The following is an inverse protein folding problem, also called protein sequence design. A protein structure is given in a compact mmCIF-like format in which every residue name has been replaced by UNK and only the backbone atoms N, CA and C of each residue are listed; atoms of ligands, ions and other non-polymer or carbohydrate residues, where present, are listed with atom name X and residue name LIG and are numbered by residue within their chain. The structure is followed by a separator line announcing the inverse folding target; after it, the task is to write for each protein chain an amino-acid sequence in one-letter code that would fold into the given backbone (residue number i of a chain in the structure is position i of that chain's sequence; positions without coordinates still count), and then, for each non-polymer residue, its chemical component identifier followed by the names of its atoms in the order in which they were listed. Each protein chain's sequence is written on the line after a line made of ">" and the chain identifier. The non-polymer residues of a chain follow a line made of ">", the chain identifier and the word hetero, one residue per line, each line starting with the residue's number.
data_IF_857090048168
#
_entry.id   IF_857090048168
#
_cell.length_a   1.000
_cell.length_b   1.000
_cell.length_c   1.000
_cell.angle_alpha   90.00
_cell.angle_beta   90.00
_cell.angle_gamma   90.00
#
_symmetry.space_group_name_H-M   'P 1'
#
loop_
_entity.id
_entity.type
_entity.pdbx_description
1 polymer ?
#
# COMPACT_ATOMS: atom_id res chain seq x y z
N UNK A 1 -11.10 -7.30 -5.14
CA UNK A 1 -9.41 -7.56 -5.63
C UNK A 1 -8.99 -8.71 -4.03
N UNK A 2 -7.83 -9.05 -4.50
CA UNK A 2 -7.38 -9.35 -3.26
C UNK A 2 -5.65 -9.56 -3.52
N UNK A 3 -4.57 -8.59 -2.41
CA UNK A 3 -3.45 -8.90 -2.11
C UNK A 3 -2.69 -9.80 -1.47
N UNK A 4 -1.79 -10.60 -1.70
CA UNK A 4 -1.06 -11.57 -0.98
C UNK A 4 0.58 -10.16 -0.86
N UNK A 5 0.64 -10.24 0.67
CA UNK A 5 2.02 -9.97 1.17
C UNK A 5 2.83 -11.33 1.31
N UNK A 6 3.82 -11.54 0.64
CA UNK A 6 5.01 -12.96 1.32
C UNK A 6 5.67 -11.84 2.14
N UNK A 7 6.31 -12.77 3.23
CA UNK A 7 7.48 -12.00 3.61
C UNK A 7 9.03 -12.63 3.39
N UNK A 8 9.87 -11.35 3.44
CA UNK A 8 11.39 -11.78 2.64
C UNK A 8 12.00 -11.76 4.13
N UNK A 9 13.56 -11.64 3.97
CA UNK A 9 14.60 -12.02 4.91
C UNK A 9 14.62 -9.97 5.29
N UNK A 10 14.49 -10.10 6.65
CA UNK A 10 14.90 -8.89 7.07
C UNK A 10 13.38 -7.59 6.94
N UNK A 11 13.23 -6.84 6.27
CA UNK A 11 12.26 -5.82 6.26
C UNK A 11 12.01 -5.52 4.44
N UNK A 12 12.01 -7.20 4.17
CA UNK A 12 11.82 -7.24 2.21
C UNK A 12 10.36 -8.28 2.18
N UNK A 13 10.16 -7.92 1.09
CA UNK A 13 8.47 -8.63 1.03
C UNK A 13 8.70 -8.20 -0.31
N UNK A 14 7.48 -9.75 -1.23
CA UNK A 14 6.79 -9.52 -2.20
C UNK A 14 5.52 -9.34 -1.98
N UNK A 15 4.79 -8.71 -2.87
CA UNK A 15 3.54 -8.84 -3.51
C UNK A 15 2.95 -9.34 -4.68
N UNK A 16 1.64 -9.98 -4.49
CA UNK A 16 1.31 -10.42 -5.95
C UNK A 16 -0.34 -9.87 -5.59
N UNK A 17 -1.23 -9.24 -6.70
CA UNK A 17 -2.27 -9.03 -6.85
C UNK A 17 -3.00 -9.71 -7.76
N UNK A 18 -4.12 -10.49 -6.98
CA UNK A 18 -5.01 -11.02 -7.57
C UNK A 18 -6.38 -10.42 -7.80
N UNK A 19 -6.85 -9.71 -9.18
CA UNK A 19 -7.76 -8.73 -9.62
C UNK A 19 -9.07 -9.51 -10.78
N UNK A 20 -10.19 -9.41 -10.54
CA UNK A 20 -10.93 -9.57 -11.84
C UNK A 20 -10.94 -8.98 -12.74
N UNK A 21 -10.56 -7.57 -12.99
CA UNK A 21 -10.89 -6.46 -13.40
C UNK A 21 -8.98 -6.02 -14.12
N UNK A 22 -9.05 -6.08 -15.70
CA UNK A 22 -7.63 -6.20 -16.07
C UNK A 22 -6.47 -7.25 -16.16
N UNK A 23 -5.35 -6.98 -16.67
CA UNK A 23 -4.54 -8.06 -17.22
C UNK A 23 -4.45 -8.90 -15.49
N UNK A 24 -3.78 -9.93 -15.51
CA UNK A 24 -2.92 -10.42 -14.48
C UNK A 24 -1.61 -9.94 -14.10
N UNK A 25 -1.28 -9.93 -13.26
CA UNK A 25 -0.37 -9.08 -12.80
C UNK A 25 0.81 -9.83 -12.32
N UNK A 26 2.42 -9.77 -12.44
CA UNK A 26 3.60 -10.38 -11.96
C UNK A 26 3.70 -10.00 -10.57
N UNK A 27 4.29 -10.78 -9.80
CA UNK A 27 4.69 -10.71 -8.54
C UNK A 27 5.77 -9.28 -8.51
N UNK A 28 5.55 -8.59 -8.06
CA UNK A 28 6.93 -7.17 -7.46
C UNK A 28 7.45 -7.61 -5.98
N UNK A 29 8.98 -7.54 -5.66
CA UNK A 29 8.78 -6.72 -4.70
C UNK A 29 8.71 -5.51 -4.14
N UNK A 30 8.50 -5.25 -2.83
CA UNK A 30 8.00 -3.98 -2.47
C UNK A 30 9.71 -3.27 -1.86
N UNK A 31 9.69 -2.27 -1.21
CA UNK A 31 10.38 -1.45 -1.47
C UNK A 31 11.37 -1.63 -0.23
N UNK A 32 10.94 -2.69 0.65
CA UNK A 32 11.06 -2.97 1.59
C UNK A 32 10.19 -2.04 3.50
N UNK A 33 10.47 -1.94 4.30
CA UNK A 33 9.76 -1.14 5.07
C UNK A 33 10.01 -1.30 6.53
N UNK A 34 8.52 -1.49 7.62
CA UNK A 34 8.77 -1.23 9.12
C UNK A 34 8.69 -3.09 9.44
N UNK A 35 9.53 -3.34 10.65
CA UNK A 35 9.68 -5.06 10.67
C UNK A 35 8.06 -5.54 10.70
N UNK A 36 6.82 -4.24 11.28
CA UNK A 36 5.98 -5.01 11.77
C UNK A 36 4.81 -4.26 10.66
N UNK A 37 5.22 -3.38 9.98
CA UNK A 37 4.17 -2.65 8.89
C UNK A 37 4.99 -2.77 7.74
N UNK A 38 4.72 -3.54 6.84
CA UNK A 38 5.30 -3.34 4.98
C UNK A 38 4.85 -2.22 4.68
N UNK A 39 5.57 -1.39 3.88
CA UNK A 39 5.24 0.07 3.21
C UNK A 39 3.85 0.15 2.73
N UNK A 40 4.50 -1.13 1.41
CA UNK A 40 3.13 -1.18 0.72
C UNK A 40 1.83 -2.12 1.26
N UNK A 41 2.00 -2.51 2.73
CA UNK A 41 0.59 -2.71 3.30
C UNK A 41 0.04 -1.47 4.12
N UNK A 42 0.80 -0.83 4.23
CA UNK A 42 0.36 0.87 5.16
C UNK A 42 -0.43 1.16 4.10
N UNK A 43 0.20 1.82 2.74
CA UNK A 43 -0.59 1.93 1.87
C UNK A 43 -2.02 1.43 1.79
N UNK A 44 -1.83 0.15 1.60
CA UNK A 44 -3.56 -0.71 1.26
C UNK A 44 -4.04 -0.44 2.76
N UNK A 45 -4.26 -0.55 3.50
CA UNK A 45 -4.75 -0.20 5.09
C UNK A 45 -5.20 1.30 5.34
N UNK A 46 -4.53 2.00 4.65
CA UNK A 46 -4.72 3.36 4.70
C UNK A 46 -5.85 3.63 3.91
N UNK A 47 -5.22 3.39 2.60
CA UNK A 47 -6.25 3.67 1.62
C UNK A 47 -7.74 2.97 1.59
N UNK A 48 -8.16 1.54 2.05
CA UNK A 48 -8.89 1.28 2.72
C UNK A 48 -9.51 1.89 3.43
N UNK A 49 -9.05 2.46 4.76
CA UNK A 49 -10.07 2.94 5.55
C UNK A 49 -10.01 4.58 5.55
N UNK A 50 -9.31 4.93 4.32
CA UNK A 50 -9.58 6.21 4.23
C UNK A 50 -10.66 6.59 2.98
N UNK A 51 -11.45 5.38 2.43
CA UNK A 51 -11.96 5.26 1.28
C UNK A 51 -11.04 5.95 0.01
N UNK A 52 -9.89 5.89 -0.40
CA UNK A 52 -9.28 6.28 -1.64
C UNK A 52 -9.34 5.16 -2.27
N UNK A 53 -10.11 6.40 -3.35
CA UNK A 53 -10.40 5.11 -4.78
C UNK A 53 -9.51 5.69 -5.97
N UNK A 54 -8.32 6.50 -5.60
CA UNK A 54 -7.39 6.72 -7.31
C UNK A 54 -6.12 6.51 -6.22
N UNK A 55 -5.91 6.24 -4.93
CA UNK A 55 -4.24 6.02 -4.86
C UNK A 55 -3.84 4.37 -5.63
N UNK A 56 -3.08 3.75 -4.91
CA UNK A 56 -1.84 2.27 -5.52
C UNK A 56 -3.00 1.60 -5.81
N UNK A 57 -3.95 1.23 -4.54
CA UNK A 57 -4.49 -0.26 -4.87
C UNK A 57 -5.95 0.06 -4.86
N UNK A 58 -6.50 1.04 -4.78
CA UNK A 58 -7.86 2.04 -5.80
C UNK A 58 -7.71 1.63 -7.07
N UNK A 59 -6.31 2.33 -7.89
CA UNK A 59 -6.36 1.60 -9.22
C UNK A 59 -6.43 0.27 -9.37
N UNK A 60 -5.66 -0.75 -8.96
CA UNK A 60 -5.26 -1.67 -9.16
C UNK A 60 -6.90 -2.27 -9.02
N UNK A 61 -7.41 -2.37 -8.13
CA UNK A 61 -8.86 -2.47 -8.05
C UNK A 61 -9.45 -2.10 -9.20
N UNK A 62 -9.51 -1.41 -10.06
CA UNK A 62 -9.94 -0.54 -10.87
C UNK A 62 -9.67 -1.21 -11.97
N UNK A 63 -8.43 -2.00 -12.41
CA UNK A 63 -7.42 -2.56 -13.48
C UNK A 63 -6.60 -2.07 -13.91
N UNK A 64 -6.39 -0.44 -13.38
CA UNK A 64 -4.75 -0.03 -13.92
C UNK A 64 -3.68 -1.11 -13.50
N UNK A 65 -2.62 -1.06 -14.04
CA UNK A 65 -1.36 -1.82 -13.84
C UNK A 65 -0.64 -1.23 -12.56
N UNK A 66 -0.77 0.32 -12.89
CA UNK A 66 0.01 0.88 -11.72
C UNK A 66 1.05 0.66 -11.19
N UNK A 67 2.19 0.47 -10.74
CA UNK A 67 3.33 -0.01 -10.15
C UNK A 67 3.52 -1.55 -10.57
N UNK A 68 2.75 -1.97 -11.37
CA UNK A 68 2.72 -3.74 -11.06
C UNK A 68 2.84 -3.91 -12.87
N UNK A 69 3.37 -5.09 -13.60
CA UNK A 69 3.21 -5.57 -14.79
C UNK A 69 2.78 -6.51 -15.01
N UNK A 70 1.82 -6.49 -16.31
CA UNK A 70 1.07 -7.77 -16.63
C UNK A 70 2.22 -9.19 -16.64
N UNK A 71 1.33 -9.54 -16.28
CA UNK A 71 2.58 -11.39 -16.39
C UNK A 71 2.31 -11.79 -17.70
N UNK A 72 1.39 -11.69 -18.57
CA UNK A 72 1.83 -12.40 -20.10
C UNK A 72 2.36 -11.50 -20.65
N UNK A 73 3.27 -11.86 -21.48
CA UNK A 73 4.46 -10.81 -22.52
C UNK A 73 3.66 -10.12 -23.48
N UNK A 74 2.84 -10.32 -23.82
CA UNK A 74 2.09 -10.11 -25.09
C UNK A 74 1.33 -8.88 -24.48
N UNK A 75 0.85 -9.01 -23.42
CA UNK A 75 -0.19 -7.74 -22.59
C UNK A 75 0.91 -7.00 -22.00
N UNK A 76 2.24 -7.29 -21.53
CA UNK A 76 2.62 -5.94 -20.82
C UNK A 76 3.32 -5.26 -22.21
N UNK A 77 3.97 -6.05 -23.19
CA UNK A 77 4.38 -5.42 -24.73
C UNK A 77 2.82 -3.82 -24.81
N UNK A 78 1.99 -4.42 -25.22
CA UNK A 78 0.40 -3.57 -25.67
C UNK A 78 0.46 -2.89 -24.29
N UNK A 79 0.57 -2.91 -22.78
CA UNK A 79 0.68 -1.65 -22.46
C UNK A 79 1.72 -0.80 -22.17
N UNK A 80 2.79 -1.29 -22.70
CA UNK A 80 4.02 -1.10 -22.78
C UNK A 80 4.01 0.42 -23.79
N UNK A 81 3.45 -0.17 -24.85
CA UNK A 81 3.28 0.41 -26.13
C UNK A 81 2.25 1.73 -25.74
N UNK A 82 0.86 1.02 -25.12
CA UNK A 82 -0.07 2.19 -24.82
C UNK A 82 0.40 3.60 -23.70
N UNK A 83 0.88 3.44 -23.07
CA UNK A 83 2.13 4.11 -22.18
C UNK A 83 2.65 5.24 -22.80
N UNK A 84 3.55 4.26 -23.71
CA UNK A 84 4.18 5.51 -24.60
C UNK A 84 3.54 6.05 -25.54
N UNK A 85 2.03 5.81 -26.36
CA UNK A 85 1.27 6.17 -27.35
C UNK A 85 0.27 7.23 -26.95
N UNK A 86 -0.09 7.04 -25.35
CA UNK A 86 -0.84 8.31 -24.82
C UNK A 86 -0.60 8.03 -23.28
N UNK A 87 0.20 8.93 -22.84
CA UNK A 87 0.19 9.18 -21.44
C UNK A 87 -0.74 9.37 -20.58
N UNK A 88 -0.99 8.57 -20.09
CA UNK A 88 -2.11 8.93 -18.99
C UNK A 88 -1.54 10.06 -18.10
N UNK A 89 -2.47 11.38 -18.96
CA UNK A 89 -2.34 12.27 -17.35
C UNK A 89 -3.16 11.85 -16.40
N UNK A 90 -1.91 11.52 -15.41
CA UNK A 90 -2.62 11.50 -14.21
C UNK A 90 -4.15 13.18 -13.75
N UNK A 91 -5.27 12.48 -13.35
CA UNK A 91 -6.59 13.39 -13.32
C UNK A 91 -5.85 14.21 -11.98
N UNK A 92 -6.84 15.54 -11.47
CA UNK A 92 -6.28 16.42 -10.24
C UNK A 92 -6.60 15.47 -9.17
N UNK A 93 -7.76 14.78 -9.56
CA UNK A 93 -8.31 13.89 -8.30
C UNK A 93 -7.55 12.84 -8.14
N UNK A 94 -6.53 12.07 -9.26
CA UNK A 94 -5.86 10.53 -9.06
C UNK A 94 -4.89 11.34 -7.76
N UNK A 95 -4.03 12.49 -8.34
CA UNK A 95 -3.09 13.37 -7.78
C UNK A 95 -3.33 13.65 -5.82
N UNK A 96 -4.54 14.49 -6.60
CA UNK A 96 -5.08 14.15 -4.98
C UNK A 96 -5.31 12.98 -3.80
N UNK A 97 -5.92 12.04 -4.38
CA UNK A 97 -6.10 11.15 -3.67
C UNK A 97 -4.91 9.98 -3.27
N UNK A 98 -3.52 9.98 -4.50
CA UNK A 98 -2.17 10.00 -4.23
C UNK A 98 -1.59 10.44 -3.14
N UNK A 99 -1.78 12.08 -3.20
CA UNK A 99 -1.19 13.00 -2.15
C UNK A 99 -1.39 12.49 -0.58
N UNK A 100 -2.85 12.36 -0.34
CA UNK A 100 -3.57 11.90 0.51
C UNK A 100 -3.19 10.61 1.20
N UNK A 101 -3.02 9.96 0.32
CA UNK A 101 -2.78 8.29 0.88
C UNK A 101 -1.13 8.28 1.42
N UNK A 102 -0.34 9.32 0.89
CA UNK A 102 1.08 9.07 1.53
C UNK A 102 0.93 10.48 2.41
N UNK A 103 0.24 11.29 2.36
CA UNK A 103 -0.37 11.54 3.86
C UNK A 103 -0.66 11.28 4.89
N UNK A 104 -1.39 10.15 4.90
CA UNK A 104 -1.76 9.90 5.84
C UNK A 104 -1.05 8.65 6.49
N UNK A 105 -0.53 7.92 5.79
CA UNK A 105 0.82 6.92 6.02
C UNK A 105 1.72 7.31 6.70
N UNK A 106 2.38 9.02 6.22
CA UNK A 106 3.35 9.59 6.64
C UNK A 106 2.81 10.22 8.52
N UNK A 107 1.35 10.49 8.76
CA UNK A 107 1.26 10.44 10.05
C UNK A 107 0.78 9.58 10.75
N UNK A 108 0.03 8.37 10.01
CA UNK A 108 -0.78 7.04 11.01
C UNK A 108 0.84 6.13 11.28
N UNK A 109 1.70 5.93 10.60
CA UNK A 109 2.95 5.11 10.72
C UNK A 109 3.29 6.10 12.61
N UNK A 110 3.73 7.06 12.32
CA UNK A 110 4.76 7.97 13.53
C UNK A 110 3.92 7.77 14.94
N UNK A 111 2.49 7.76 14.83
CA UNK A 111 1.72 7.47 15.54
C UNK A 111 0.92 6.37 16.59
N UNK A 112 1.30 5.42 15.38
CA UNK A 112 0.88 3.62 15.73
C UNK A 112 2.59 3.49 16.76
N UNK A 113 3.92 3.87 15.98
CA UNK A 113 5.23 3.51 16.59
C UNK A 113 4.74 4.85 17.97
N UNK A 114 4.71 5.44 18.47
CA UNK A 114 4.65 6.29 19.59
C UNK A 114 3.40 5.50 20.21
N UNK A 115 2.34 4.87 20.27
CA UNK A 115 1.18 4.39 20.94
C UNK A 115 1.67 2.99 21.41
N UNK A 116 2.44 2.06 20.67
CA UNK A 116 3.49 0.97 21.01
C UNK A 116 4.82 0.93 21.55
N UNK A 117 5.31 2.00 22.04
CA UNK A 117 6.40 2.39 22.05
C UNK A 117 7.70 2.16 21.76
N UNK A 118 7.19 2.13 20.21
CA UNK A 118 8.66 1.80 18.89
C UNK A 118 9.16 3.07 19.27
N UNK A 119 8.63 4.65 19.42
CA UNK A 119 8.56 5.68 19.07
C UNK A 119 9.00 5.98 20.23
N UNK A 120 9.77 7.17 21.03
CA UNK A 120 9.19 7.94 22.38
C UNK A 120 8.50 9.42 22.13
N UNK A 121 8.36 9.70 20.79
CA UNK A 121 7.89 11.15 20.67
C UNK A 121 7.72 11.11 19.17
N UNK A 122 6.30 12.06 18.94
CA UNK A 122 6.04 12.31 17.38
C UNK A 122 7.08 13.21 16.75
N UNK A 123 7.41 12.88 15.38
CA UNK A 123 7.97 13.45 14.72
C UNK A 123 7.43 14.79 14.41
N UNK A 124 8.61 15.93 14.10
CA UNK A 124 8.41 17.51 14.68
C UNK A 124 7.75 17.54 12.98
N UNK A 125 7.00 16.50 12.40
CA UNK A 125 6.24 17.28 10.97
C UNK A 125 5.01 16.45 11.21
N UNK A 126 4.61 16.14 12.45
CA UNK A 126 3.22 15.40 13.24
C UNK A 126 2.61 16.80 14.53
N UNK A 127 2.16 17.32 13.81
CA UNK A 127 1.34 18.09 15.42
C UNK A 127 0.35 17.13 15.79
N UNK A 128 0.39 17.32 17.31
CA UNK A 128 -0.59 16.23 17.69
C UNK A 128 -1.66 16.52 17.75
N UNK A 129 -2.42 18.05 17.41
CA UNK A 129 -3.37 18.69 17.39
C UNK A 129 -3.73 18.83 16.24
N UNK A 130 -3.03 18.29 14.86
CA UNK A 130 -3.76 18.54 13.99
C UNK A 130 -4.16 16.75 12.93
N UNK A 131 -3.62 15.81 14.05
CA UNK A 131 -4.20 14.79 13.19
C UNK A 131 -5.40 14.57 12.95
N UNK A 132 -5.44 14.04 11.58
CA UNK A 132 -7.01 13.50 11.02
C UNK A 132 -7.59 12.46 11.94
N UNK A 133 -9.06 12.65 12.31
CA UNK A 133 -9.55 11.84 12.85
C UNK A 133 -9.78 10.25 12.39
N UNK A 134 -9.54 10.21 11.43
CA UNK A 134 -9.02 8.73 10.59
C UNK A 134 -7.81 8.08 10.70
N UNK A 135 -7.13 8.31 10.97
CA UNK A 135 -6.13 8.15 11.71
C UNK A 135 -5.83 7.19 12.87
N UNK A 136 -6.84 7.68 13.62
CA UNK A 136 -7.57 6.73 14.82
C UNK A 136 -8.56 5.29 14.44
N UNK A 137 -8.68 5.46 13.34
CA UNK A 137 -9.20 4.02 12.45
C UNK A 137 -8.09 3.43 11.71
N UNK A 138 -7.22 4.12 11.34
CA UNK A 138 -5.91 3.51 10.15
C UNK A 138 -4.98 3.15 11.64
N UNK A 139 -4.49 3.60 12.47
CA UNK A 139 -3.78 2.48 13.69
C UNK A 139 -4.49 1.56 14.05
N UNK A 140 -5.62 1.66 14.21
CA UNK A 140 -6.49 0.60 14.84
C UNK A 140 -6.25 -0.71 13.73
N UNK A 141 -6.41 -0.31 12.80
CA UNK A 141 -6.28 -1.40 11.94
C UNK A 141 -4.41 -1.70 11.28
N UNK A 142 -4.02 -0.73 11.64
CA UNK A 142 -2.20 -1.13 11.63
C UNK A 142 -2.41 -2.23 13.39
N UNK A 143 -3.05 -2.08 14.10
CA UNK A 143 -2.59 -3.27 15.25
C UNK A 143 -3.23 -4.62 14.44
N UNK A 144 -4.67 -5.08 13.75
CA UNK A 144 -5.08 -6.41 13.91
C UNK A 144 -4.00 -7.00 12.75
N UNK A 145 -2.77 -6.17 12.20
CA UNK A 145 -2.34 -6.65 11.13
C UNK A 145 -0.65 -6.66 11.21
N UNK A 146 -0.33 -5.61 12.08
CA UNK A 146 1.30 -5.37 12.73
C UNK A 146 2.12 -6.96 13.08
N UNK A 147 0.95 -7.68 14.50
CA UNK A 147 1.38 -8.99 14.87
C UNK A 147 1.32 -10.02 14.09
N UNK A 148 0.52 -9.60 13.11
CA UNK A 148 0.21 -11.17 12.47
C UNK A 148 1.85 -10.82 11.27
N UNK A 149 2.03 -9.76 10.97
CA UNK A 149 2.99 -9.78 10.16
C UNK A 149 4.20 -9.93 10.90
N UNK A 150 4.39 -9.29 11.93
CA UNK A 150 5.66 -9.77 12.83
C UNK A 150 6.41 -10.84 13.22
N UNK A 151 4.50 -11.55 13.50
CA UNK A 151 4.96 -13.36 13.83
C UNK A 151 5.21 -14.09 12.42
N UNK A 152 4.83 -13.87 11.09
CA UNK A 152 5.18 -14.78 9.83
C UNK A 152 6.56 -14.86 10.30
N UNK A 153 6.90 -16.53 9.61
CA UNK A 153 8.32 -16.55 9.38
C UNK A 153 8.62 -16.08 7.80
N UNK A 154 9.72 -16.08 7.50
CA UNK A 154 10.32 -15.91 5.95
C UNK A 154 9.41 -16.95 5.30
N UNK A 155 9.20 -16.40 4.01
CA UNK A 155 7.86 -17.25 3.01
C UNK A 155 6.77 -17.34 3.80
N UNK A 156 6.57 -17.23 4.42
CA UNK A 156 5.23 -16.34 5.14
C UNK A 156 4.11 -15.94 4.64
N UNK A 157 2.40 -15.65 4.39
CA UNK A 157 2.07 -14.60 3.89
C UNK A 157 0.72 -14.53 4.91
N UNK A 158 0.57 -13.00 4.02
CA UNK A 158 -0.53 -12.32 4.67
C UNK A 158 -1.18 -11.63 3.34
N UNK A 159 -3.25 -12.36 3.51
CA UNK A 159 -3.99 -12.08 2.35
C UNK A 159 -4.82 -11.02 2.92
N UNK A 160 -5.19 -9.85 2.17
CA UNK A 160 -6.38 -8.72 2.46
C UNK A 160 -6.84 -8.65 1.49
N UNK A 161 -8.48 -8.45 1.51
CA UNK A 161 -9.20 -8.31 0.50
C UNK A 161 -9.44 -6.77 0.48
N UNK A 162 -9.78 -6.14 -0.88
CA UNK A 162 -9.92 -5.27 -0.76
C UNK A 162 -11.21 -4.63 -1.62
#
# INVERSE_FOLDING_TARGET
>A
MRVVFTKGPGTSYDIAVHRDTGAALAPRNGPGGHPYLPHDLVHFLVEAEAGIKLGVYGRLAAGDNGLFWPADPAERAKAARRRKSKPVKSSHQAKADMARSEELAGIAVPVWEVRHGHARELPAYVTAGEIPPVVDRIVSRFDDYADRWHTLPVGGSLTLTW
#
